data_IF_084974559511
#
_entry.id   IF_084974559511
#
_cell.length_a   1.000
_cell.length_b   1.000
_cell.length_c   1.000
_cell.angle_alpha   90.00
_cell.angle_beta   90.00
_cell.angle_gamma   90.00
#
_symmetry.space_group_name_H-M   'P 1'
#
loop_
_entity.id
_entity.type
_entity.pdbx_description
1 polymer ?
#
# COMPACT_ATOMS: atom_id res chain seq x y z
N UNK A 1 15.06 14.22 2.72
CA UNK A 1 14.41 13.40 3.40
C UNK A 1 14.63 12.06 2.78
N UNK A 2 15.14 11.80 1.97
CA UNK A 2 15.78 10.21 1.58
C UNK A 2 16.47 10.02 2.84
N UNK A 3 17.61 10.93 2.71
CA UNK A 3 18.74 10.38 3.69
C UNK A 3 17.79 10.26 5.45
N UNK A 4 17.10 10.99 5.46
CA UNK A 4 16.79 10.45 6.96
C UNK A 4 15.70 9.07 6.90
N UNK A 5 15.46 9.06 5.82
CA UNK A 5 13.95 7.62 5.98
C UNK A 5 15.29 6.39 5.93
N UNK A 6 16.12 6.54 4.85
CA UNK A 6 16.62 5.50 4.12
C UNK A 6 17.11 4.61 5.45
N UNK A 7 17.96 5.22 6.21
CA UNK A 7 18.83 4.65 7.42
C UNK A 7 17.60 4.51 8.89
N UNK A 8 16.50 4.63 8.52
CA UNK A 8 15.42 3.99 9.56
C UNK A 8 14.58 2.86 8.71
N UNK A 9 14.67 2.62 7.68
CA UNK A 9 14.23 1.40 7.14
C UNK A 9 15.17 0.13 7.47
N UNK A 10 16.68 0.79 7.35
CA UNK A 10 17.94 -0.03 7.56
C UNK A 10 17.71 -0.59 8.99
N UNK A 11 17.42 0.22 9.71
CA UNK A 11 17.66 0.53 11.21
C UNK A 11 16.14 -0.77 11.40
N UNK A 12 15.23 -0.65 11.00
CA UNK A 12 13.98 -2.03 11.09
C UNK A 12 14.44 -2.81 10.69
N UNK A 13 14.94 -3.50 9.56
CA UNK A 13 15.41 -4.36 8.86
C UNK A 13 16.60 -5.29 9.94
N UNK A 14 17.30 -4.65 10.87
CA UNK A 14 17.98 -5.21 11.28
C UNK A 14 17.32 -5.94 12.52
N UNK A 15 16.07 -4.99 13.10
CA UNK A 15 15.75 -5.61 14.14
C UNK A 15 15.65 -7.33 13.55
N UNK A 16 15.91 -7.62 15.69
CA UNK A 16 15.64 -9.08 15.63
C UNK A 16 14.55 -9.31 16.84
N UNK A 17 14.14 -10.38 17.41
CA UNK A 17 13.20 -10.85 18.44
C UNK A 17 13.69 -11.59 19.41
N UNK A 18 13.98 -12.05 20.72
CA UNK A 18 13.64 -12.52 21.48
C UNK A 18 15.03 -13.09 21.86
N UNK A 19 14.84 -14.12 20.35
CA UNK A 19 16.09 -15.06 19.89
C UNK A 19 16.94 -14.65 19.08
N UNK A 20 17.17 -13.08 18.80
CA UNK A 20 18.08 -12.69 18.17
C UNK A 20 18.00 -13.08 16.36
N UNK A 21 16.81 -13.76 16.26
CA UNK A 21 16.78 -13.75 14.73
C UNK A 21 16.12 -12.45 14.44
N UNK A 22 16.52 -12.25 13.34
CA UNK A 22 16.06 -11.01 12.23
C UNK A 22 14.34 -11.06 11.69
N UNK A 23 13.30 -10.19 12.31
CA UNK A 23 12.16 -9.99 11.77
C UNK A 23 11.71 -10.31 10.65
N UNK A 24 12.63 -10.01 9.52
CA UNK A 24 12.73 -10.33 8.01
C UNK A 24 12.03 -11.86 7.68
N UNK A 25 13.25 -12.59 8.78
CA UNK A 25 12.96 -14.19 8.93
C UNK A 25 12.11 -14.72 9.76
N UNK A 26 11.67 -13.56 10.67
CA UNK A 26 10.34 -14.88 11.31
C UNK A 26 8.57 -15.13 10.32
N UNK A 27 8.14 -15.60 11.47
CA UNK A 27 6.73 -15.47 10.80
C UNK A 27 5.87 -13.89 10.54
N UNK A 28 6.73 -13.01 11.32
CA UNK A 28 6.31 -11.82 11.76
C UNK A 28 7.05 -10.40 10.59
N UNK A 29 7.28 -11.49 9.35
CA UNK A 29 8.47 -10.69 8.22
C UNK A 29 7.65 -9.56 6.81
N UNK A 30 5.91 -9.94 7.46
CA UNK A 30 5.30 -9.02 6.17
C UNK A 30 5.62 -7.60 6.25
N UNK A 31 5.49 -7.12 7.63
CA UNK A 31 5.14 -5.75 7.77
C UNK A 31 6.79 -5.29 7.61
N UNK A 32 7.34 -5.60 8.29
CA UNK A 32 9.16 -5.46 8.02
C UNK A 32 9.61 -5.17 6.47
N UNK A 33 9.65 -6.29 5.63
CA UNK A 33 9.26 -6.20 4.48
C UNK A 33 8.97 -5.25 3.53
N UNK A 34 7.47 -5.71 3.69
CA UNK A 34 6.25 -4.66 3.04
C UNK A 34 6.71 -2.97 2.94
N UNK A 35 6.99 -2.61 4.59
CA UNK A 35 7.22 -1.44 4.24
C UNK A 35 8.56 -0.64 3.46
N UNK A 36 9.63 -1.52 4.02
CA UNK A 36 10.96 -1.57 3.44
C UNK A 36 11.03 -1.76 1.47
N UNK A 37 10.50 -2.32 1.22
CA UNK A 37 9.89 -2.35 -0.13
C UNK A 37 9.31 -1.09 -0.67
N UNK A 38 7.92 -0.80 0.21
CA UNK A 38 7.02 0.26 -0.15
C UNK A 38 8.15 1.28 0.00
N UNK A 39 9.00 1.92 0.23
CA UNK A 39 9.75 3.03 0.97
C UNK A 39 10.63 3.05 0.18
N UNK A 40 11.40 1.92 -0.54
CA UNK A 40 12.56 1.95 -1.46
C UNK A 40 12.01 2.10 -2.54
N UNK A 41 10.66 1.38 -2.88
CA UNK A 41 9.89 1.78 -4.12
C UNK A 41 9.48 3.18 -4.87
N UNK A 42 8.82 3.82 -3.79
CA UNK A 42 8.70 5.22 -4.04
C UNK A 42 9.64 6.22 -4.31
N UNK A 43 10.51 5.85 -3.35
CA UNK A 43 11.91 6.94 -3.59
C UNK A 43 12.47 6.52 -5.16
N UNK A 44 12.41 5.64 -5.87
CA UNK A 44 13.18 4.87 -7.13
C UNK A 44 11.97 5.35 -8.15
N UNK A 45 10.59 5.64 -7.98
CA UNK A 45 9.51 5.96 -8.95
C UNK A 45 9.76 6.88 -8.35
N UNK A 46 10.29 7.88 -8.19
CA UNK A 46 10.04 9.52 -7.04
C UNK A 46 11.86 10.04 -8.26
N UNK A 47 12.51 9.03 -8.38
CA UNK A 47 14.12 9.48 -9.55
C UNK A 47 13.21 9.02 -10.58
N UNK A 48 12.59 8.24 -10.84
CA UNK A 48 12.40 8.09 -12.61
C UNK A 48 11.37 8.98 -13.46
N UNK A 49 10.22 9.54 -12.37
CA UNK A 49 9.38 10.36 -12.35
C UNK A 49 10.04 11.89 -12.43
N UNK A 50 10.96 12.34 -11.75
CA UNK A 50 11.14 13.60 -11.76
C UNK A 50 11.91 13.50 -12.81
N UNK A 51 12.51 12.98 -13.44
CA UNK A 51 14.09 12.86 -14.41
C UNK A 51 13.10 12.52 -15.75
N UNK A 52 11.94 12.65 -16.06
CA UNK A 52 10.66 12.34 -17.09
C UNK A 52 9.91 13.20 -17.57
N UNK A 53 10.19 14.43 -16.31
CA UNK A 53 8.65 15.55 -16.21
C UNK A 53 8.99 16.45 -15.16
N UNK A 54 8.14 17.79 -15.54
CA UNK A 54 8.51 18.94 -15.13
C UNK A 54 7.82 18.91 -13.33
N UNK A 55 7.25 17.96 -13.22
CA UNK A 55 6.10 18.19 -11.86
C UNK A 55 7.12 18.17 -10.43
N UNK A 56 6.65 19.12 -9.69
CA UNK A 56 7.60 19.91 -8.42
C UNK A 56 7.40 18.62 -7.39
N UNK A 57 6.25 17.76 -7.56
CA UNK A 57 5.90 16.75 -6.45
C UNK A 57 5.68 15.14 -7.06
N UNK A 58 5.27 14.27 -6.40
CA UNK A 58 4.55 13.11 -6.31
C UNK A 58 3.79 12.40 -5.36
N UNK A 59 1.89 12.80 -5.73
CA UNK A 59 1.23 12.20 -4.31
C UNK A 59 1.32 10.92 -3.92
N UNK A 60 2.22 10.99 -2.97
CA UNK A 60 2.59 9.40 -2.37
C UNK A 60 0.92 8.65 -2.05
N UNK A 61 -0.01 9.46 -1.77
CA UNK A 61 -1.35 8.40 -1.45
C UNK A 61 -1.82 7.92 -2.41
N UNK A 62 -1.97 8.37 -3.81
CA UNK A 62 -2.03 7.80 -4.80
C UNK A 62 -1.64 6.21 -5.51
N UNK A 63 -0.70 6.14 -4.30
CA UNK A 63 -0.44 4.73 -4.95
C UNK A 63 -0.77 3.41 -3.44
N UNK A 64 -1.53 4.43 -3.01
CA UNK A 64 -2.39 3.57 -1.85
C UNK A 64 -3.52 2.94 -2.45
N UNK A 65 -3.92 1.70 -2.06
CA UNK A 65 -5.33 1.24 -2.11
C UNK A 65 -6.41 1.39 -1.68
N UNK A 66 -6.62 2.45 -0.89
CA UNK A 66 -7.53 3.39 -0.15
C UNK A 66 -8.64 3.59 -1.24
N UNK A 67 -8.38 3.98 -2.83
CA UNK A 67 -8.71 4.14 -3.52
C UNK A 67 -10.30 3.00 -4.21
N UNK A 68 -9.23 2.01 -3.90
CA UNK A 68 -10.30 0.43 -4.22
C UNK A 68 -10.90 0.40 -3.33
N UNK A 69 -10.43 0.31 -1.68
CA UNK A 69 -11.81 0.17 -0.89
C UNK A 69 -12.55 1.33 -0.38
N UNK A 70 -12.53 2.51 -0.94
CA UNK A 70 -14.04 3.53 -0.79
C UNK A 70 -14.85 3.21 -1.98
N UNK A 71 -13.79 2.32 -2.82
CA UNK A 71 -14.96 1.99 -3.89
C UNK A 71 -15.50 0.84 -3.54
N UNK A 72 -15.12 -0.33 -2.89
CA UNK A 72 -15.50 -1.42 -2.45
C UNK A 72 -16.93 -1.29 -1.28
N UNK A 73 -16.62 0.08 -0.53
CA UNK A 73 -17.18 0.76 0.49
C UNK A 73 -19.04 1.31 -0.45
N UNK A 74 -18.26 1.54 -1.56
CA UNK A 74 -19.42 2.07 -2.44
C UNK A 74 -20.51 1.13 -2.59
N UNK A 75 -19.50 -0.19 -2.98
CA UNK A 75 -20.58 -1.58 -3.41
C UNK A 75 -21.42 -1.88 -2.44
N UNK A 76 -20.75 -1.74 -1.38
CA UNK A 76 -21.39 -2.62 -0.14
C UNK A 76 -22.97 -1.29 -0.01
N UNK A 77 -22.85 -0.32 -0.05
CA UNK A 77 -23.70 0.94 0.37
C UNK A 77 -25.07 0.21 -0.63
N UNK A 78 -25.11 -0.14 -1.63
CA UNK A 78 -25.52 -0.26 -2.78
C UNK A 78 -27.10 -1.08 -2.39
N UNK A 79 -26.56 -1.99 -1.65
CA UNK A 79 -27.74 -3.13 -1.03
C UNK A 79 -28.35 -3.09 0.02
N UNK A 80 -28.75 -1.43 0.67
CA UNK A 80 -29.40 -1.21 2.19
C UNK A 80 -28.54 -1.90 3.26
N UNK A 81 -29.14 -3.19 3.59
CA UNK A 81 -28.78 -4.38 4.72
C UNK A 81 -27.97 -5.17 4.47
N UNK A 82 -27.66 -5.19 3.25
CA UNK A 82 -26.78 -6.49 2.46
C UNK A 82 -25.52 -5.96 2.50
N UNK A 83 -25.07 -6.24 3.36
CA UNK A 83 -23.73 -5.34 3.97
C UNK A 83 -22.30 -6.26 2.97
N UNK A 84 -23.35 -7.72 2.66
CA UNK A 84 -22.01 -8.26 1.97
C UNK A 84 -22.74 -9.19 0.72
N UNK A 85 -22.71 -8.35 -0.17
CA UNK A 85 -22.95 -8.80 -1.88
C UNK A 85 -22.66 -10.39 -2.01
N UNK A 86 -23.15 -11.03 -3.06
CA UNK A 86 -22.81 -12.14 -3.47
C UNK A 86 -22.34 -11.95 -4.59
N UNK A 87 -21.23 -12.85 -5.80
CA UNK A 87 -20.46 -12.67 -6.94
C UNK A 87 -21.75 -11.99 -7.76
N UNK A 88 -23.37 -12.28 -7.78
CA UNK A 88 -24.01 -11.82 -8.88
C UNK A 88 -24.74 -10.58 -8.53
N UNK A 89 -24.84 -9.87 -7.35
CA UNK A 89 -24.81 -8.77 -7.04
C UNK A 89 -24.37 -8.12 -7.10
N UNK A 90 -22.63 -8.12 -7.15
CA UNK A 90 -21.50 -7.30 -7.33
C UNK A 90 -21.00 -7.48 -8.82
N UNK A 91 -21.47 -8.31 -9.55
CA UNK A 91 -20.89 -7.95 -10.84
C UNK A 91 -22.28 -6.88 -11.07
N UNK A 92 -24.06 -6.59 -10.67
CA UNK A 92 -24.67 -5.89 -11.12
C UNK A 92 -24.43 -4.41 -10.54
N UNK A 93 -23.95 -4.47 -9.26
CA UNK A 93 -23.36 -3.19 -8.79
C UNK A 93 -22.36 -2.55 -9.64
N UNK A 94 -21.26 -3.45 -10.24
CA UNK A 94 -19.75 -3.00 -11.05
C UNK A 94 -20.99 -2.52 -12.34
N UNK A 95 -21.65 -3.16 -13.05
CA UNK A 95 -22.36 -2.86 -14.63
C UNK A 95 -23.18 -1.58 -14.61
N UNK A 96 -23.57 -1.13 -12.73
CA UNK A 96 -24.66 -0.08 -12.66
C UNK A 96 -23.32 0.95 -12.37
N UNK A 97 -21.98 0.76 -12.01
CA UNK A 97 -21.18 2.14 -11.99
C UNK A 97 -20.70 2.49 -12.93
N UNK A 98 -20.57 1.44 -14.12
CA UNK A 98 -19.39 1.67 -15.16
C UNK A 98 -20.29 1.62 -16.45
#
# INVERSE_FOLDING_TARGET
MRSIIIPQIEYLLKRTNIKGKFLYLTSRKTFTLGLATAVKSIFSMADEFFSTTDYKYMLTYKFSQDHLEIFFSKIRQRFGNNNSPNALELQTALKQIL
#
